data_IF_112108366756
#
_entry.id   IF_112108366756
#
_cell.length_a   1.000
_cell.length_b   1.000
_cell.length_c   1.000
_cell.angle_alpha   90.00
_cell.angle_beta   90.00
_cell.angle_gamma   90.00
#
_symmetry.space_group_name_H-M   'P 1'
#
loop_
_entity.id
_entity.type
_entity.pdbx_description
1 polymer ?
#
# COMPACT_ATOMS: atom_id res chain seq x y z
N UNK A 1 8.26 -0.55 8.37
CA UNK A 1 7.98 0.04 7.23
C UNK A 1 8.93 -0.08 5.97
N UNK A 2 8.07 -0.67 4.97
CA UNK A 2 8.21 -1.31 3.63
C UNK A 2 9.01 -0.15 2.45
N UNK A 3 10.15 0.30 2.43
CA UNK A 3 10.68 0.98 1.36
C UNK A 3 10.94 0.66 -0.06
N UNK A 4 10.93 1.18 -0.81
CA UNK A 4 10.98 0.85 -2.40
C UNK A 4 11.82 2.10 -2.80
N UNK A 5 13.38 1.41 -3.11
CA UNK A 5 14.13 2.43 -3.88
C UNK A 5 13.48 2.49 -5.17
N UNK A 6 13.39 3.56 -6.15
CA UNK A 6 12.93 4.10 -7.54
C UNK A 6 14.29 3.71 -8.38
N UNK A 7 14.46 2.92 -9.16
CA UNK A 7 15.47 2.96 -10.39
C UNK A 7 15.66 4.32 -11.07
N UNK A 8 14.11 4.65 -11.39
CA UNK A 8 14.47 6.12 -11.94
C UNK A 8 13.83 7.05 -11.31
N UNK A 9 14.18 8.20 -10.87
CA UNK A 9 13.88 9.10 -10.11
C UNK A 9 13.26 10.14 -10.89
N UNK A 10 12.07 10.41 -10.02
CA UNK A 10 10.92 11.48 -10.20
C UNK A 10 11.87 13.18 -10.10
N UNK A 11 12.10 14.02 -10.49
CA UNK A 11 12.61 15.27 -10.49
C UNK A 11 11.20 15.95 -10.17
N UNK A 12 10.81 16.78 -10.06
CA UNK A 12 10.33 18.46 -9.72
C UNK A 12 10.99 19.48 -9.18
N UNK A 13 11.46 20.26 -10.57
CA UNK A 13 12.03 21.42 -10.14
C UNK A 13 13.40 21.26 -9.35
N UNK A 14 13.50 21.04 -8.10
CA UNK A 14 14.34 20.95 -7.00
C UNK A 14 14.38 19.61 -6.38
N UNK A 15 13.14 19.35 -6.03
CA UNK A 15 12.41 17.94 -5.49
C UNK A 15 13.37 16.92 -6.45
N UNK A 16 14.00 16.01 -5.59
CA UNK A 16 13.89 14.52 -6.24
C UNK A 16 12.95 13.51 -5.63
N UNK A 17 12.64 12.56 -5.95
CA UNK A 17 12.34 11.21 -5.30
C UNK A 17 12.81 10.21 -5.87
N UNK A 18 13.50 9.15 -5.11
CA UNK A 18 13.98 8.29 -5.46
C UNK A 18 13.43 6.98 -4.37
N UNK A 19 12.85 7.69 -3.68
CA UNK A 19 11.82 6.17 -3.15
C UNK A 19 10.34 6.46 -2.91
N UNK A 20 9.54 5.50 -2.25
CA UNK A 20 8.42 5.15 -2.15
C UNK A 20 8.64 4.46 -0.95
N UNK A 21 7.93 4.93 0.73
CA UNK A 21 7.58 4.63 1.80
C UNK A 21 6.44 4.13 1.90
N UNK A 22 5.92 2.66 2.00
CA UNK A 22 4.76 2.40 2.23
C UNK A 22 4.67 2.08 3.44
N UNK A 23 3.08 2.26 4.21
CA UNK A 23 2.62 2.26 5.24
C UNK A 23 2.68 0.67 5.78
N UNK A 24 2.64 -0.13 6.71
CA UNK A 24 3.11 -1.24 7.42
C UNK A 24 2.03 -1.53 7.75
N UNK A 25 0.63 -0.84 7.27
CA UNK A 25 -0.50 -1.92 7.49
C UNK A 25 -1.92 -0.95 6.34
N UNK A 26 -2.89 -1.61 5.85
CA UNK A 26 -3.98 -0.94 5.38
C UNK A 26 -5.08 -0.95 6.03
N UNK A 27 -5.75 0.44 5.29
CA UNK A 27 -6.41 0.79 5.53
C UNK A 27 -8.13 0.76 5.05
N UNK A 28 -9.18 1.11 5.63
CA UNK A 28 -10.28 0.98 4.82
C UNK A 28 -10.08 1.70 3.23
N UNK A 29 -10.12 2.71 2.97
CA UNK A 29 -10.11 3.09 1.75
C UNK A 29 -8.82 2.46 1.37
N UNK A 30 -7.81 1.74 1.35
CA UNK A 30 -6.94 0.99 0.41
C UNK A 30 -7.51 0.03 0.51
N UNK A 31 -8.35 -1.04 0.42
CA UNK A 31 -9.55 -1.83 0.50
C UNK A 31 -10.30 -1.06 -0.57
N UNK A 32 -11.33 -0.13 -0.46
CA UNK A 32 -12.31 0.50 -1.66
C UNK A 32 -11.90 0.74 -2.98
N UNK A 33 -9.91 1.27 -2.43
CA UNK A 33 -8.91 1.68 -4.13
C UNK A 33 -8.40 -0.31 -4.90
N UNK A 34 -9.17 -1.18 -3.87
CA UNK A 34 -8.19 -1.76 -4.39
C UNK A 34 -9.17 -2.75 -5.07
N UNK A 35 -10.34 -2.63 -5.33
CA UNK A 35 -11.22 -3.24 -5.54
C UNK A 35 -11.35 -4.20 -7.44
N UNK A 36 -10.65 -5.08 -7.36
CA UNK A 36 -10.42 -6.30 -8.37
C UNK A 36 -10.71 -6.15 -9.51
N UNK A 37 -12.09 -5.65 -10.07
CA UNK A 37 -12.43 -5.95 -10.83
C UNK A 37 -12.38 -4.64 -11.70
N UNK A 38 -11.50 -3.76 -12.06
CA UNK A 38 -10.42 -3.16 -13.05
C UNK A 38 -10.79 -1.71 -13.60
N UNK A 39 -10.04 -0.62 -13.13
CA UNK A 39 -9.84 0.69 -13.29
C UNK A 39 -8.22 0.92 -12.76
N UNK A 40 -7.15 0.80 -13.56
CA UNK A 40 -5.85 1.35 -13.58
C UNK A 40 -5.91 2.59 -12.54
N UNK A 41 -7.23 3.66 -12.80
CA UNK A 41 -7.37 4.59 -11.81
C UNK A 41 -7.59 4.22 -10.18
N UNK A 42 -7.56 3.39 -10.12
CA UNK A 42 -7.98 2.58 -8.98
C UNK A 42 -6.51 2.29 -7.97
N UNK A 43 -5.51 1.72 -9.15
CA UNK A 43 -4.55 1.38 -8.13
C UNK A 43 -3.46 2.68 -8.25
N UNK A 44 -3.51 3.70 -9.08
CA UNK A 44 -2.62 4.46 -8.63
C UNK A 44 -2.82 5.37 -7.35
N UNK A 45 -4.68 5.60 -7.18
CA UNK A 45 -5.06 5.80 -5.59
C UNK A 45 -4.62 5.19 -4.38
N UNK A 46 -4.34 3.17 -5.13
CA UNK A 46 -3.99 2.77 -3.62
C UNK A 46 -2.21 2.94 -3.58
N UNK A 47 -2.02 3.01 -4.18
CA UNK A 47 -0.43 3.30 -4.02
C UNK A 47 -0.15 4.83 -3.38
N UNK A 48 -1.15 5.67 -4.27
CA UNK A 48 -0.62 6.95 -3.33
C UNK A 48 -1.17 7.09 -1.96
N UNK A 49 -2.55 5.98 -1.37
CA UNK A 49 -3.04 6.62 -0.04
C UNK A 49 -1.39 5.07 0.89
N UNK A 50 -0.90 4.45 0.62
CA UNK A 50 -0.32 3.65 1.00
C UNK A 50 1.14 4.51 1.07
N UNK A 51 1.71 4.92 0.53
CA UNK A 51 2.72 6.01 0.36
C UNK A 51 2.66 7.24 0.57
N UNK A 52 1.80 7.53 0.79
CA UNK A 52 1.18 9.31 1.34
C UNK A 52 2.08 10.16 0.65
N UNK A 53 2.24 9.62 -1.07
CA UNK A 53 2.31 10.65 -2.40
C UNK A 53 0.83 11.05 -2.59
N UNK A 54 0.88 12.05 -3.65
CA UNK A 54 0.23 12.77 -4.56
C UNK A 54 0.18 11.32 -5.71
N UNK A 55 -1.43 11.41 -6.09
CA UNK A 55 -1.25 10.44 -7.16
C UNK A 55 -0.43 10.96 -8.84
N UNK A 56 0.15 12.53 -9.17
CA UNK A 56 0.83 12.76 -9.90
C UNK A 56 2.29 12.05 -9.87
N UNK A 57 2.78 12.04 -8.51
CA UNK A 57 3.93 11.47 -8.71
C UNK A 57 3.59 10.09 -8.98
N UNK A 58 2.68 9.12 -9.01
CA UNK A 58 2.67 7.99 -9.37
C UNK A 58 2.47 7.74 -10.89
N UNK A 59 1.38 8.59 -11.26
CA UNK A 59 1.35 8.87 -12.73
C UNK A 59 2.79 8.90 -13.54
N UNK A 60 3.95 9.59 -12.48
CA UNK A 60 5.18 9.63 -13.53
C UNK A 60 6.19 8.63 -13.10
N UNK A 61 5.78 7.67 -11.94
CA UNK A 61 6.99 6.39 -11.99
C UNK A 61 6.76 6.05 -13.50
N UNK A 62 8.01 5.54 -13.73
CA UNK A 62 8.92 4.80 -14.45
C UNK A 62 7.52 3.08 -14.96
N UNK A 63 7.44 2.51 -16.15
CA UNK A 63 6.84 1.49 -15.52
C UNK A 63 6.98 0.56 -15.08
N UNK A 64 8.43 -0.06 -15.27
CA UNK A 64 9.16 -0.62 -13.88
C UNK A 64 8.79 -0.56 -12.41
N UNK A 65 9.30 0.42 -12.58
CA UNK A 65 8.77 0.75 -10.90
C UNK A 65 7.37 0.98 -10.30
N UNK A 66 6.41 1.68 -11.39
CA UNK A 66 5.20 1.08 -11.29
C UNK A 66 4.74 -0.34 -10.61
N UNK A 67 5.12 -0.95 -11.92
CA UNK A 67 4.82 -2.56 -11.74
C UNK A 67 5.23 -3.05 -9.98
N UNK A 68 6.67 -2.60 -9.87
CA UNK A 68 6.93 -2.64 -8.25
C UNK A 68 6.30 -2.28 -7.49
N UNK A 69 5.71 -0.84 -7.50
CA UNK A 69 5.05 -0.39 -6.42
C UNK A 69 3.49 -1.47 -6.38
N UNK A 70 2.55 -1.55 -7.50
CA UNK A 70 1.93 -2.53 -7.83
C UNK A 70 2.11 -3.74 -6.81
N UNK A 71 3.16 -4.31 -6.96
CA UNK A 71 3.18 -5.77 -6.46
C UNK A 71 3.11 -5.27 -4.72
N UNK A 72 4.12 -4.47 -4.36
CA UNK A 72 4.39 -4.44 -3.40
C UNK A 72 3.03 -3.90 -2.52
N UNK A 73 2.11 -3.23 -3.08
CA UNK A 73 0.77 -2.63 -2.51
C UNK A 73 -0.22 -3.78 -2.18
N UNK A 74 0.14 -4.95 -3.20
CA UNK A 74 -1.32 -6.09 -3.52
C UNK A 74 -0.44 -7.34 -2.49
N UNK A 75 0.89 -7.21 -1.85
CA UNK A 75 1.62 -8.19 -1.08
C UNK A 75 0.82 -7.33 0.43
N UNK A 76 1.26 -6.26 0.73
CA UNK A 76 0.57 -5.45 1.73
C UNK A 76 -0.68 -6.00 2.80
N UNK A 77 -1.29 -5.20 1.43
CA UNK A 77 -2.99 -5.81 1.57
C UNK A 77 -3.25 -7.57 1.54
N UNK A 78 -2.89 -8.35 0.99
CA UNK A 78 -2.77 -9.90 1.22
C UNK A 78 -2.04 -10.08 2.32
N UNK A 79 -1.45 -9.14 3.08
CA UNK A 79 -0.89 -10.01 4.61
C UNK A 79 -1.62 -9.42 5.37
N UNK A 80 -2.47 -8.35 5.29
CA UNK A 80 -3.37 -7.76 6.41
C UNK A 80 -4.51 -8.23 6.25
N UNK A 81 -4.87 -9.13 4.94
CA UNK A 81 -6.06 -10.50 5.09
C UNK A 81 -5.85 -11.23 5.65
N UNK A 82 -4.25 -11.90 5.67
CA UNK A 82 -3.91 -13.14 6.11
C UNK A 82 -3.83 -12.67 7.66
N UNK A 83 -3.45 -12.01 7.76
CA UNK A 83 -3.62 -11.51 9.46
C UNK A 83 -4.80 -11.34 10.53
N UNK A 84 -5.80 -11.04 9.53
CA UNK A 84 -7.74 -10.72 9.90
C UNK A 84 -7.52 -12.19 10.21
N UNK A 85 -7.62 -13.24 8.68
CA UNK A 85 -7.82 -14.32 8.89
C UNK A 85 -6.81 -15.38 10.20
N UNK A 86 -6.17 -15.07 10.16
CA UNK A 86 -5.19 -15.96 11.45
C UNK A 86 -5.72 -15.41 12.81
N UNK A 87 -5.95 -14.25 12.67
CA UNK A 87 -6.54 -13.54 14.11
C UNK A 87 -8.36 -14.23 14.25
N UNK A 88 -9.35 -14.53 13.10
CA UNK A 88 -10.40 -15.06 13.49
C UNK A 88 -10.04 -17.17 13.62
N UNK A 89 -9.09 -17.41 13.51
CA UNK A 89 -9.24 -18.69 12.97
C UNK A 89 -8.04 -18.99 14.29
N UNK A 90 -7.53 -17.75 15.25
CA UNK A 90 -6.49 -18.00 16.65
C UNK A 90 -8.27 -17.37 17.61
N UNK A 91 -9.01 -16.41 16.91
CA UNK A 91 -9.85 -16.26 17.91
C UNK A 91 -10.97 -17.21 18.23
N UNK A 92 -10.70 -18.47 17.96
CA UNK A 92 -11.32 -19.81 18.64
C UNK A 92 -10.95 -20.50 19.94
N UNK A 93 -9.52 -19.83 20.46
CA UNK A 93 -9.16 -19.64 21.35
C UNK A 93 -8.76 -18.20 22.48
N UNK A 94 -10.26 -18.35 23.23
CA UNK A 94 -10.88 -16.95 23.95
C UNK A 94 -8.95 -15.96 24.44
N UNK A 95 -9.38 -15.01 23.83
CA UNK A 95 -8.42 -13.69 24.51
C UNK A 95 -9.24 -12.45 24.16
N UNK A 96 -10.07 -11.90 25.93
CA UNK A 96 -10.27 -10.59 26.02
C UNK A 96 -9.61 -9.73 24.97
N UNK A 97 -10.03 -8.54 24.60
CA UNK A 97 -9.39 -7.65 23.97
C UNK A 97 -9.17 -6.71 25.26
N UNK A 98 -8.08 -6.08 25.79
CA UNK A 98 -7.63 -5.34 27.02
C UNK A 98 -8.25 -3.82 26.71
N UNK A 99 -9.53 -3.60 27.11
CA UNK A 99 -10.23 -2.24 27.48
C UNK A 99 -9.27 -1.32 28.12
N UNK A 100 -9.16 -0.44 27.56
CA UNK A 100 -8.02 0.34 27.90
C UNK A 100 -8.32 1.21 28.98
N UNK A 101 -8.28 1.49 29.76
CA UNK A 101 -8.57 2.23 31.14
C UNK A 101 -7.74 3.03 31.15
#
# INVERSE_FOLDING_TARGET
MNTMNLEHHISFGKITIDRLDFRDYATAGDYLAFDTQGAVATRHTLIASMTGQDRVVIERLHGMDYLRAEKMADDLIGECEKQYQEFLESGNQKKKWPESS
#
